data_IF_107813787880
#
_entry.id   IF_107813787880
#
_cell.length_a   1.000
_cell.length_b   1.000
_cell.length_c   1.000
_cell.angle_alpha   90.00
_cell.angle_beta   90.00
_cell.angle_gamma   90.00
#
_symmetry.space_group_name_H-M   'P 1'
#
loop_
_entity.id
_entity.type
_entity.pdbx_description
1 polymer ?
#
# COMPACT_ATOMS: atom_id res chain seq x y z
N UNK A 1 -34.01 11.95 -16.97
CA UNK A 1 -34.44 11.42 -15.65
C UNK A 1 -32.58 11.88 -15.05
N UNK A 2 -32.69 12.07 -14.25
CA UNK A 2 -31.50 13.23 -13.25
C UNK A 2 -30.79 11.57 -12.67
N UNK A 3 -29.41 11.24 -13.44
CA UNK A 3 -28.72 10.31 -12.94
C UNK A 3 -27.86 10.76 -12.17
N UNK A 4 -27.79 12.05 -11.48
CA UNK A 4 -27.09 12.76 -10.71
C UNK A 4 -26.76 12.02 -9.34
N UNK A 5 -27.82 11.33 -8.84
CA UNK A 5 -27.18 10.65 -7.25
C UNK A 5 -26.60 9.06 -7.52
N UNK A 6 -26.22 9.04 -8.67
CA UNK A 6 -26.01 7.49 -8.58
C UNK A 6 -24.90 7.15 -9.59
N UNK A 7 -24.32 8.22 -10.25
CA UNK A 7 -22.81 8.39 -11.09
C UNK A 7 -22.41 9.05 -10.87
N UNK A 8 -20.90 8.99 -10.32
CA UNK A 8 -20.49 10.38 -10.29
C UNK A 8 -18.97 9.98 -11.02
N UNK A 9 -18.73 10.98 -11.69
CA UNK A 9 -17.54 11.22 -12.67
C UNK A 9 -16.17 12.06 -12.47
N UNK A 10 -15.46 12.01 -12.19
CA UNK A 10 -14.34 12.73 -11.27
C UNK A 10 -13.21 12.26 -12.29
N UNK A 11 -12.94 14.03 -13.04
CA UNK A 11 -11.29 14.54 -13.75
C UNK A 11 -10.01 14.46 -12.62
N UNK A 12 -9.00 14.79 -13.22
CA UNK A 12 -7.77 15.00 -12.53
C UNK A 12 -7.70 15.83 -11.46
N UNK A 13 -8.33 16.86 -12.18
CA UNK A 13 -8.34 18.24 -11.59
C UNK A 13 -8.95 18.13 -10.08
N UNK A 14 -9.91 17.54 -10.23
CA UNK A 14 -10.73 16.58 -8.93
C UNK A 14 -10.45 15.66 -8.20
N UNK A 15 -9.29 14.87 -8.24
CA UNK A 15 -8.55 14.21 -7.60
C UNK A 15 -7.74 14.09 -6.35
N UNK A 16 -7.36 13.77 -5.60
CA UNK A 16 -6.52 14.11 -4.45
C UNK A 16 -5.12 14.60 -5.07
N UNK A 17 -4.52 16.13 -4.83
CA UNK A 17 -3.24 16.31 -5.46
C UNK A 17 -2.33 16.20 -4.04
N UNK A 18 -2.27 14.96 -3.14
CA UNK A 18 -1.35 14.47 -1.93
C UNK A 18 -0.89 13.35 -2.64
N UNK A 19 -0.06 12.67 -1.88
CA UNK A 19 0.75 11.94 -1.75
C UNK A 19 -0.14 10.69 -2.33
N UNK A 20 0.21 9.69 -3.20
CA UNK A 20 -0.68 9.09 -4.03
C UNK A 20 -0.02 8.12 -4.73
N UNK A 21 0.23 7.12 -4.16
CA UNK A 21 0.89 5.96 -4.12
C UNK A 21 0.56 4.76 -4.98
N UNK A 22 -0.95 5.34 -4.55
CA UNK A 22 -2.01 3.94 -5.81
C UNK A 22 -3.17 4.55 -6.04
N UNK A 23 -3.53 4.13 -7.28
CA UNK A 23 -4.61 4.69 -7.86
C UNK A 23 -5.75 5.08 -6.94
N UNK A 24 -6.22 3.85 -6.33
CA UNK A 24 -7.07 3.97 -5.34
C UNK A 24 -6.95 5.63 -4.30
N UNK A 25 -5.87 5.77 -3.65
CA UNK A 25 -5.53 6.65 -2.79
C UNK A 25 -6.41 8.73 -3.49
N UNK A 26 -6.35 8.45 -5.44
CA UNK A 26 -7.03 9.74 -5.58
C UNK A 26 -8.26 9.82 -5.02
N UNK A 27 -9.31 8.46 -4.83
CA UNK A 27 -10.60 9.03 -4.03
C UNK A 27 -10.60 9.01 -2.78
N UNK A 28 -9.65 9.45 -1.76
CA UNK A 28 -10.26 9.71 -0.34
C UNK A 28 -10.96 10.97 -0.15
N UNK A 29 -11.97 11.01 0.10
CA UNK A 29 -12.77 12.41 0.45
C UNK A 29 -13.27 12.87 -0.44
N UNK A 30 -13.24 12.05 -1.89
CA UNK A 30 -13.52 12.81 -3.34
C UNK A 30 -14.89 12.88 -3.54
N UNK A 31 -15.56 11.23 -3.15
CA UNK A 31 -16.57 10.59 -3.62
C UNK A 31 -17.72 10.62 -2.30
N UNK A 32 -19.27 10.87 -2.34
CA UNK A 32 -20.08 10.94 -1.26
C UNK A 32 -20.66 9.72 -1.42
N UNK A 33 -20.52 9.17 -0.09
CA UNK A 33 -21.25 7.45 -0.07
C UNK A 33 -20.09 6.73 -0.22
N UNK A 34 -19.16 6.99 -0.59
CA UNK A 34 -17.42 6.12 -0.72
C UNK A 34 -17.00 6.72 0.44
N UNK A 35 -16.75 5.09 0.95
CA UNK A 35 -15.66 4.94 1.87
C UNK A 35 -13.85 4.65 1.67
N UNK A 36 -13.39 5.37 1.53
CA UNK A 36 -11.74 5.07 1.39
C UNK A 36 -10.67 4.88 2.80
N UNK A 37 -10.55 3.83 3.24
CA UNK A 37 -10.03 3.51 4.13
C UNK A 37 -8.13 2.40 3.57
N UNK A 38 -7.30 3.67 4.25
CA UNK A 38 -6.15 3.37 3.56
C UNK A 38 -5.53 2.35 4.72
N UNK A 39 -5.01 1.19 4.23
CA UNK A 39 -4.34 0.24 5.13
C UNK A 39 -3.23 0.49 6.07
N UNK A 40 -3.05 1.19 7.11
CA UNK A 40 -2.00 1.12 7.98
C UNK A 40 -0.80 1.64 7.79
N UNK A 41 -1.00 2.57 6.33
CA UNK A 41 0.41 3.13 6.01
C UNK A 41 1.60 2.21 5.79
N UNK A 42 1.21 1.09 5.29
CA UNK A 42 2.42 -0.09 4.83
C UNK A 42 2.46 0.61 3.68
N UNK A 43 4.12 0.53 2.73
CA UNK A 43 4.33 0.79 1.54
C UNK A 43 3.54 0.16 0.81
N UNK A 44 3.07 0.72 -0.83
CA UNK A 44 2.56 -0.29 -1.17
C UNK A 44 1.06 -0.41 -0.88
N UNK A 45 0.69 -0.72 0.52
CA UNK A 45 -0.63 -1.09 0.73
C UNK A 45 -1.79 -0.33 0.05
N UNK A 46 -2.78 -0.80 -0.33
CA UNK A 46 -3.63 0.12 -1.30
C UNK A 46 -5.20 0.58 -0.07
N UNK A 47 -5.67 1.10 -0.38
CA UNK A 47 -6.80 1.38 0.37
C UNK A 47 -7.91 1.03 0.00
N UNK A 48 -8.82 0.33 0.80
CA UNK A 48 -10.21 -0.64 0.58
C UNK A 48 -10.96 0.39 0.63
N UNK A 49 -12.16 0.48 -0.83
CA UNK A 49 -12.99 1.15 -0.89
C UNK A 49 -14.19 0.20 -0.74
N UNK A 50 -15.16 1.11 -0.03
CA UNK A 50 -16.41 0.80 0.38
C UNK A 50 -17.73 1.48 -0.70
N UNK A 51 -18.41 1.04 -1.28
CA UNK A 51 -19.45 2.06 -1.95
C UNK A 51 -20.96 1.55 -1.14
N UNK A 52 -21.54 2.69 -0.26
CA UNK A 52 -22.61 2.58 0.78
C UNK A 52 -22.83 1.76 1.85
N UNK A 53 -21.14 1.27 2.21
CA UNK A 53 -21.00 0.66 3.48
C UNK A 53 -21.26 -1.27 3.42
N UNK A 54 -20.85 -1.84 4.21
CA UNK A 54 -20.91 -3.19 3.75
C UNK A 54 -21.94 -3.71 3.55
N UNK A 55 -22.30 -4.66 2.50
CA UNK A 55 -23.72 -5.46 2.61
C UNK A 55 -24.11 -6.60 3.13
N UNK A 56 -22.46 -7.08 3.13
CA UNK A 56 -22.27 -8.86 3.65
C UNK A 56 -21.35 -8.43 4.74
N UNK A 57 -21.71 -9.60 5.49
CA UNK A 57 -20.81 -10.17 6.83
C UNK A 57 -19.73 -11.39 6.48
N UNK A 58 -19.92 -11.87 5.70
CA UNK A 58 -19.49 -13.02 4.75
C UNK A 58 -18.33 -13.38 3.91
N UNK A 59 -19.32 -11.84 3.15
CA UNK A 59 -18.79 -12.26 1.69
C UNK A 59 -17.88 -10.70 1.30
N UNK A 60 -17.00 -10.60 0.19
CA UNK A 60 -16.49 -9.49 -0.16
C UNK A 60 -17.31 -8.08 -0.08
N UNK A 61 -17.41 -7.08 0.39
CA UNK A 61 -17.89 -5.80 0.34
C UNK A 61 -17.03 -5.03 -1.00
N UNK A 62 -15.95 -5.64 -1.16
CA UNK A 62 -15.36 -4.65 -2.50
C UNK A 62 -16.00 -4.21 -3.69
N UNK A 63 -16.07 -3.22 -4.40
CA UNK A 63 -16.22 -2.68 -5.90
C UNK A 63 -16.07 -3.69 -6.59
N UNK A 64 -16.61 -4.07 -7.75
CA UNK A 64 -15.64 -3.99 -9.19
C UNK A 64 -15.52 -3.16 -9.72
N UNK A 65 -13.88 -3.43 -10.55
CA UNK A 65 -13.37 -2.71 -10.78
C UNK A 65 -13.00 -2.88 -12.57
N UNK A 66 -13.29 -1.72 -13.37
CA UNK A 66 -13.35 -2.07 -14.51
C UNK A 66 -12.30 -0.93 -15.06
N UNK A 67 -11.15 -1.62 -15.85
CA UNK A 67 -10.62 -0.73 -16.37
C UNK A 67 -10.09 -0.66 -17.66
N UNK A 68 -10.07 0.34 -18.24
CA UNK A 68 -10.52 0.37 -20.17
C UNK A 68 -11.27 -0.25 -20.34
N UNK A 69 -12.31 -0.45 -19.60
CA UNK A 69 -13.15 -1.58 -20.13
C UNK A 69 -13.29 -3.10 -19.68
N UNK A 70 -11.68 -3.23 -19.78
CA UNK A 70 -11.64 -4.98 -18.75
C UNK A 70 -12.06 -4.79 -17.61
N UNK A 71 -13.04 -6.17 -17.25
CA UNK A 71 -13.28 -6.06 -15.43
C UNK A 71 -12.64 -7.02 -14.96
N UNK A 72 -11.41 -6.35 -13.91
CA UNK A 72 -10.58 -7.02 -12.82
C UNK A 72 -11.03 -8.03 -11.85
N UNK A 73 -10.64 -8.89 -12.24
CA UNK A 73 -11.29 -9.86 -10.89
C UNK A 73 -10.35 -9.07 -9.48
N UNK A 74 -11.71 -8.94 -8.44
CA UNK A 74 -10.85 -8.69 -7.17
C UNK A 74 -9.63 -9.75 -6.24
N UNK A 75 -9.97 -10.42 -6.69
CA UNK A 75 -8.65 -11.68 -6.42
C UNK A 75 -7.35 -10.93 -6.67
N UNK A 76 -6.83 -10.30 -5.65
CA UNK A 76 -5.31 -9.72 -5.87
C UNK A 76 -4.35 -11.76 -5.74
N UNK A 77 -3.44 -11.51 -7.16
CA UNK A 77 -2.37 -12.56 -6.99
C UNK A 77 -1.47 -12.42 -6.23
N UNK A 78 -1.19 -13.66 -5.63
CA UNK A 78 -0.22 -13.56 -4.72
C UNK A 78 1.03 -12.72 -4.41
N UNK A 79 1.12 -11.98 -3.47
CA UNK A 79 2.68 -10.91 -3.70
C UNK A 79 2.13 -9.64 -4.42
N UNK A 80 0.56 -8.94 -4.69
CA UNK A 80 0.28 -8.20 -5.11
C UNK A 80 -0.20 -7.18 -3.71
N UNK A 81 0.36 -5.93 -3.88
CA UNK A 81 -0.71 -5.05 -2.53
C UNK A 81 -1.26 -5.05 -3.08
N UNK A 82 -2.15 -4.60 -3.80
CA UNK A 82 -3.94 -4.38 -4.73
C UNK A 82 -3.81 -4.36 -5.92
N UNK A 83 -5.15 -4.50 -6.13
CA UNK A 83 -5.54 -4.43 -7.42
C UNK A 83 -5.43 -3.62 -8.66
N UNK A 84 -5.28 -2.08 -7.88
CA UNK A 84 -5.19 -1.20 -8.49
C UNK A 84 -3.46 -0.74 -8.75
N UNK A 85 -2.70 -1.60 -8.09
CA UNK A 85 -0.71 -1.52 -8.21
C UNK A 85 -0.87 -1.14 -10.25
N UNK A 86 -1.28 -2.15 -11.39
CA UNK A 86 -0.47 -2.17 -12.50
C UNK A 86 -1.05 -0.86 -12.92
N UNK A 87 -1.86 0.19 -12.40
CA UNK A 87 -2.19 1.65 -12.90
C UNK A 87 -0.88 2.52 -12.06
N UNK A 88 -0.50 3.44 -13.18
CA UNK A 88 0.16 4.31 -12.93
C UNK A 88 -1.13 5.69 -12.21
N UNK A 89 -1.30 5.94 -11.11
CA UNK A 89 -2.02 7.35 -10.79
C UNK A 89 -2.38 8.74 -12.06
N UNK A 90 -0.91 8.83 -12.60
CA UNK A 90 -0.50 10.00 -13.46
C UNK A 90 -0.76 9.48 -14.89
N UNK A 91 -1.38 8.16 -15.11
CA UNK A 91 -2.18 8.02 -16.76
C UNK A 91 -3.38 7.59 -16.62
N UNK A 92 -3.94 7.57 -15.20
CA UNK A 92 -5.80 8.16 -14.92
C UNK A 92 -6.16 9.81 -15.69
N UNK A 93 -7.36 9.20 -16.77
CA UNK A 93 -8.24 10.39 -17.10
C UNK A 93 -9.36 10.62 -16.39
N UNK A 94 -10.31 9.48 -15.80
CA UNK A 94 -11.33 9.63 -15.16
C UNK A 94 -11.52 8.18 -13.86
N UNK A 95 -12.63 8.24 -12.80
CA UNK A 95 -12.79 7.56 -12.03
C UNK A 95 -14.23 8.03 -12.29
N UNK A 96 -15.28 6.64 -12.71
CA UNK A 96 -16.58 6.75 -12.42
C UNK A 96 -17.21 5.75 -11.58
N UNK A 97 -17.62 6.24 -10.94
CA UNK A 97 -17.95 5.30 -9.60
C UNK A 97 -19.41 5.16 -10.30
N UNK A 98 -20.35 4.02 -9.84
CA UNK A 98 -21.52 3.62 -10.16
C UNK A 98 -22.19 3.03 -8.64
N UNK A 99 -23.34 3.64 -8.29
CA UNK A 99 -23.45 3.45 -6.66
C UNK A 99 -24.60 2.87 -6.93
N UNK A 100 -25.63 2.56 -7.83
CA UNK A 100 -26.92 2.26 -8.16
C UNK A 100 -27.29 0.76 -8.79
N UNK A 101 -28.18 0.15 -8.21
CA UNK A 101 -28.53 -0.81 -8.91
C UNK A 101 -28.59 -1.34 -10.08
N UNK A 102 -29.22 -0.24 -11.22
CA UNK A 102 -29.63 0.22 -12.37
C UNK A 102 -28.25 0.34 -13.39
N UNK A 103 -27.61 0.99 -12.36
CA UNK A 103 -26.07 1.90 -12.85
C UNK A 103 -25.54 0.30 -12.66
N UNK A 104 -25.26 -0.64 -11.96
CA UNK A 104 -24.49 -1.56 -11.90
C UNK A 104 -24.55 -3.03 -12.40
N UNK A 105 -26.14 -2.95 -13.21
CA UNK A 105 -26.90 -4.40 -14.07
C UNK A 105 -26.06 -4.47 -14.91
N UNK A 106 -25.72 -3.66 -16.05
CA UNK A 106 -24.18 -3.84 -17.17
C UNK A 106 -23.55 -5.02 -16.88
N UNK A 107 -23.07 -4.67 -15.34
CA UNK A 107 -22.11 -5.93 -14.83
C UNK A 107 -22.15 -7.35 -14.01
N UNK A 108 -23.69 -7.03 -14.06
CA UNK A 108 -24.27 -8.82 -13.57
C UNK A 108 -23.78 -8.35 -11.81
N UNK A 109 -23.83 -9.90 -11.65
CA UNK A 109 -24.10 -9.64 -9.97
C UNK A 109 -23.01 -9.72 -9.41
N UNK A 110 -21.67 -9.74 -10.06
CA UNK A 110 -20.15 -9.09 -8.97
C UNK A 110 -20.33 -7.99 -9.29
N UNK A 111 -21.14 -7.06 -9.28
CA UNK A 111 -21.16 -5.25 -9.28
C UNK A 111 -22.58 -5.00 -7.98
N UNK A 112 -22.77 -5.96 -7.41
CA UNK A 112 -23.85 -5.66 -6.32
C UNK A 112 -23.39 -4.91 -5.75
N UNK A 113 -21.93 -4.48 -5.28
CA UNK A 113 -21.78 -3.57 -4.34
C UNK A 113 -21.00 -2.49 -4.73
N UNK A 114 -21.84 -2.10 -6.31
CA UNK A 114 -20.77 -0.87 -6.78
C UNK A 114 -19.69 -1.15 -7.97
N UNK A 115 -19.49 -0.91 -9.05
CA UNK A 115 -18.51 -0.43 -9.75
C UNK A 115 -17.95 0.68 -9.96
N UNK A 116 -16.23 0.82 -9.72
CA UNK A 116 -15.38 1.59 -9.87
C UNK A 116 -14.65 1.49 -11.35
N UNK A 117 -14.96 1.97 -12.46
CA UNK A 117 -14.60 2.17 -13.89
C UNK A 117 -13.69 3.41 -13.59
N UNK A 118 -12.30 2.91 -14.14
CA UNK A 118 -11.28 3.67 -14.40
C UNK A 118 -10.60 3.84 -15.80
N UNK A 119 -10.71 5.07 -16.46
CA UNK A 119 -10.47 5.32 -17.95
C UNK A 119 -9.31 6.15 -17.52
N UNK A 120 -8.29 5.53 -18.38
CA UNK A 120 -6.57 6.05 -18.72
C UNK A 120 -6.79 6.59 -19.94
N UNK A 121 -5.49 7.61 -19.72
CA UNK A 121 -5.33 8.58 -20.68
C UNK A 121 -4.61 8.20 -22.38
N UNK A 122 -5.73 8.41 -23.27
CA UNK A 122 -5.15 7.97 -24.90
C UNK A 122 -4.53 9.25 -25.63
N UNK A 123 -4.16 8.77 -26.39
CA UNK A 123 -3.32 9.79 -27.41
C UNK A 123 -4.88 10.70 -28.35
N UNK A 124 -4.13 11.93 -29.22
CA UNK A 124 -5.29 11.80 -29.86
C UNK A 124 -4.81 12.06 -31.69
N UNK A 125 -5.68 11.61 -32.90
CA UNK A 125 -4.93 11.36 -34.31
C UNK A 125 -4.76 12.77 -34.23
N UNK A 126 -3.53 12.90 -35.12
CA UNK A 126 -3.05 14.50 -35.69
C UNK A 126 -2.63 15.07 -35.12
N UNK A 127 -2.26 14.63 -33.28
CA UNK A 127 -1.68 15.47 -32.38
C UNK A 127 -0.17 14.68 -32.32
N UNK A 128 0.83 16.72 -32.56
CA UNK A 128 2.28 16.65 -32.29
C UNK A 128 2.40 16.04 -31.36
N UNK A 129 3.34 14.84 -31.21
CA UNK A 129 4.25 14.07 -29.80
C UNK A 129 4.50 14.96 -28.50
N UNK A 130 3.81 14.76 -28.31
CA UNK A 130 3.98 15.68 -26.37
C UNK A 130 4.55 14.44 -25.64
N UNK A 131 5.48 15.31 -24.58
CA UNK A 131 6.08 14.51 -23.57
C UNK A 131 6.21 14.76 -22.03
N UNK A 132 5.57 14.23 -21.07
CA UNK A 132 5.32 14.90 -19.90
C UNK A 132 6.27 14.14 -19.16
N UNK A 133 6.83 14.60 -18.14
CA UNK A 133 7.09 14.25 -16.94
C UNK A 133 6.69 14.81 -15.57
N UNK A 134 6.41 13.31 -14.58
CA UNK A 134 5.86 13.90 -13.01
C UNK A 134 6.81 13.12 -12.26
N UNK A 135 7.20 14.14 -11.38
CA UNK A 135 7.93 13.56 -10.27
C UNK A 135 7.72 14.33 -8.92
N UNK A 136 7.60 13.23 -8.06
CA UNK A 136 7.42 13.58 -6.49
C UNK A 136 8.61 13.18 -5.44
N UNK A 137 8.65 13.79 -4.11
CA UNK A 137 9.81 13.15 -3.49
C UNK A 137 8.35 13.42 -2.11
N UNK A 138 8.28 12.39 -1.58
CA UNK A 138 7.35 12.32 -0.27
C UNK A 138 8.69 12.06 0.78
N UNK A 139 8.20 12.88 2.39
CA UNK A 139 9.01 12.86 3.18
C UNK A 139 7.78 12.49 4.46
N UNK A 140 7.77 11.33 4.82
CA UNK A 140 6.61 10.66 6.04
C UNK A 140 7.30 10.42 7.41
N UNK A 141 6.71 10.96 8.22
CA UNK A 141 7.15 10.78 9.95
C UNK A 141 6.04 10.15 10.81
N UNK A 142 6.29 9.85 11.79
CA UNK A 142 5.15 10.01 12.67
C UNK A 142 4.80 10.99 13.10
N UNK A 143 3.70 10.85 13.14
CA UNK A 143 2.65 12.04 13.54
C UNK A 143 2.66 12.31 15.36
N UNK A 144 2.40 10.45 15.73
CA UNK A 144 2.34 11.14 17.26
C UNK A 144 3.02 9.18 17.71
N UNK A 145 3.62 8.94 18.60
CA UNK A 145 4.41 8.13 19.21
C UNK A 145 2.77 7.87 20.69
N UNK A 146 2.57 6.94 21.19
CA UNK A 146 2.17 6.59 22.28
C UNK A 146 3.06 6.96 23.48
N UNK A 147 2.32 7.65 24.45
CA UNK A 147 2.46 8.14 25.97
C UNK A 147 3.32 6.46 26.66
N UNK A 148 4.01 6.40 26.54
CA UNK A 148 4.89 5.21 27.38
C UNK A 148 5.93 5.92 28.74
N UNK A 149 5.75 5.31 29.85
CA UNK A 149 7.38 5.23 30.62
C UNK A 149 8.65 5.44 29.95
N UNK A 150 9.63 6.21 30.68
CA UNK A 150 10.83 6.35 30.53
C UNK A 150 11.61 5.38 31.45
N UNK A 151 12.92 5.10 31.71
CA UNK A 151 13.41 4.35 32.47
C UNK A 151 13.49 5.14 33.70
N UNK A 152 13.65 6.22 34.15
CA UNK A 152 13.61 6.70 35.10
C UNK A 152 12.15 7.02 36.07
N UNK A 153 11.03 7.16 34.93
CA UNK A 153 9.69 6.91 35.58
C UNK A 153 9.42 5.58 35.78
N UNK A 154 9.78 4.73 35.26
CA UNK A 154 9.79 3.11 35.93
C UNK A 154 10.42 2.64 36.95
N UNK A 155 11.67 3.28 36.79
CA UNK A 155 12.61 2.97 38.20
C UNK A 155 11.79 3.77 39.35
N UNK A 156 11.14 5.11 39.17
CA UNK A 156 10.35 5.72 40.45
C UNK A 156 8.89 5.39 40.13
N UNK A 157 8.53 4.77 39.91
CA UNK A 157 6.74 3.61 40.12
C UNK A 157 7.46 2.25 40.38
N UNK A 158 8.35 1.66 40.20
CA UNK A 158 8.77 0.47 41.07
C UNK A 158 9.02 0.93 42.54
N UNK A 159 9.47 1.74 42.91
CA UNK A 159 9.95 2.12 44.36
C UNK A 159 9.00 2.84 44.64
N UNK A 160 7.71 3.00 44.47
CA UNK A 160 6.45 3.57 45.21
C UNK A 160 5.92 2.22 45.37
N UNK A 161 5.84 1.65 44.90
CA UNK A 161 5.25 0.26 44.89
C UNK A 161 5.97 -1.10 45.34
N UNK A 162 7.43 -0.53 46.04
CA UNK A 162 8.21 -1.63 47.30
C UNK A 162 8.61 -2.90 45.69
N UNK A 163 8.37 -3.05 44.88
CA UNK A 163 9.90 -3.32 44.23
C UNK A 163 11.02 -3.19 43.68
N UNK A 164 12.25 -3.70 44.28
CA UNK A 164 13.21 -4.29 43.97
C UNK A 164 14.07 -3.61 42.85
N UNK A 165 14.39 -2.25 42.70
CA UNK A 165 14.88 -1.56 41.27
C UNK A 165 16.13 -1.91 41.02
N UNK A 166 17.23 -2.99 41.49
CA UNK A 166 17.98 -4.06 40.89
C UNK A 166 17.80 -5.02 40.30
N UNK A 167 16.27 -4.99 40.00
CA UNK A 167 15.69 -5.93 39.06
C UNK A 167 15.66 -5.14 38.04
N UNK A 168 15.55 -4.16 37.68
CA UNK A 168 16.17 -3.48 36.81
C UNK A 168 16.86 -3.16 35.67
N UNK A 169 17.08 -2.77 34.27
CA UNK A 169 18.52 -2.30 33.69
C UNK A 169 19.02 -1.03 33.87
N UNK A 170 20.44 -0.75 33.28
CA UNK A 170 20.80 0.65 32.87
C UNK A 170 20.75 1.31 32.30
N UNK A 171 19.51 0.88 30.60
CA UNK A 171 19.77 1.79 29.97
C UNK A 171 18.28 2.63 29.92
N UNK A 172 18.30 3.26 28.93
CA UNK A 172 16.48 4.17 28.87
C UNK A 172 16.64 4.18 27.31
N UNK A 173 15.59 3.11 26.65
CA UNK A 173 15.64 2.79 25.31
C UNK A 173 14.04 3.34 25.11
N UNK A 174 14.24 4.09 24.18
CA UNK A 174 12.45 4.49 23.90
C UNK A 174 12.40 3.52 22.36
N UNK A 175 11.52 2.35 22.27
CA UNK A 175 11.81 1.63 22.09
C UNK A 175 10.75 1.69 20.83
N UNK A 176 10.17 2.82 21.02
CA UNK A 176 9.42 3.35 19.60
C UNK A 176 10.33 3.92 18.93
N UNK A 177 11.16 4.71 19.03
CA UNK A 177 12.17 5.43 18.02
C UNK A 177 13.04 3.98 17.35
N UNK A 178 13.37 3.09 18.10
CA UNK A 178 14.38 2.30 17.46
C UNK A 178 13.71 1.16 16.29
N UNK A 179 12.17 1.42 16.34
CA UNK A 179 11.66 0.72 15.30
C UNK A 179 11.27 1.73 14.40
N UNK A 180 11.06 2.91 14.57
CA UNK A 180 10.55 4.31 13.73
C UNK A 180 11.61 4.40 12.98
N UNK A 181 11.02 5.41 11.97
CA UNK A 181 11.95 6.13 10.92
C UNK A 181 11.48 7.17 10.45
N UNK A 182 11.90 8.42 9.94
CA UNK A 182 11.59 9.80 8.72
C UNK A 182 11.77 8.82 7.40
N UNK A 183 10.61 8.27 7.08
CA UNK A 183 10.94 7.50 5.86
C UNK A 183 10.85 8.56 4.29
N UNK A 184 11.49 8.50 3.45
CA UNK A 184 11.27 9.13 1.94
C UNK A 184 11.42 8.75 0.92
N UNK A 185 10.23 8.86 0.45
CA UNK A 185 9.33 7.81 -0.89
C UNK A 185 9.86 8.62 -2.31
N UNK A 186 9.77 8.23 -3.55
CA UNK A 186 10.30 9.08 -4.34
C UNK A 186 9.20 8.18 -5.76
N UNK A 187 8.49 9.28 -6.81
CA UNK A 187 7.71 8.49 -7.87
C UNK A 187 8.09 9.37 -9.10
N UNK A 188 8.13 8.97 -10.05
CA UNK A 188 9.27 9.34 -11.32
C UNK A 188 7.95 8.67 -12.35
N UNK A 189 7.50 9.27 -13.42
CA UNK A 189 6.34 9.06 -14.38
C UNK A 189 6.59 9.49 -15.34
N UNK A 190 7.22 9.11 -16.33
CA UNK A 190 6.92 9.91 -18.45
C UNK A 190 6.32 9.28 -19.21
N UNK A 191 5.76 10.16 -19.85
CA UNK A 191 4.86 9.73 -20.90
C UNK A 191 4.83 10.63 -22.34
N UNK A 192 4.74 9.85 -23.41
CA UNK A 192 4.53 10.36 -24.46
C UNK A 192 3.43 9.78 -25.10
N UNK A 193 2.64 10.68 -25.83
CA UNK A 193 1.16 11.02 -26.48
C UNK A 193 1.21 11.90 -27.80
N UNK A 194 0.48 11.14 -28.46
CA UNK A 194 0.79 11.60 -29.92
C UNK A 194 -0.30 11.08 -30.94
N UNK A 195 -0.53 11.50 -32.19
CA UNK A 195 -1.10 11.00 -33.17
C UNK A 195 -0.82 10.88 -34.93
N UNK A 196 0.00 9.60 -35.11
CA UNK A 196 -0.07 9.64 -36.58
C UNK A 196 -1.56 10.04 -37.25
N UNK A 197 -1.90 10.20 -38.39
CA UNK A 197 -2.53 10.76 -38.92
C UNK A 197 -3.99 10.01 -38.49
N UNK A 198 -4.20 8.73 -38.34
CA UNK A 198 -5.41 7.98 -38.17
C UNK A 198 -4.75 6.87 -37.22
N UNK A 199 -3.71 7.14 -36.82
CA UNK A 199 -3.48 6.33 -35.37
C UNK A 199 -2.64 7.01 -34.06
N UNK A 200 -4.02 7.34 -33.08
CA UNK A 200 -3.50 7.80 -31.66
C UNK A 200 -2.82 7.05 -31.12
N UNK A 201 -1.60 7.54 -30.40
CA UNK A 201 -1.15 6.70 -29.47
C UNK A 201 -0.29 7.15 -27.91
N UNK A 202 -0.38 6.70 -26.88
CA UNK A 202 0.16 7.19 -25.75
C UNK A 202 0.76 5.62 -25.18
N UNK A 203 2.40 5.80 -24.90
CA UNK A 203 3.47 5.13 -24.22
C UNK A 203 3.52 5.86 -23.28
N UNK A 204 3.71 5.28 -21.52
CA UNK A 204 3.89 5.89 -20.10
C UNK A 204 4.95 4.42 -19.79
N UNK A 205 6.09 5.40 -18.61
CA UNK A 205 6.75 4.16 -18.12
C UNK A 205 6.50 5.05 -16.91
N UNK A 206 6.65 4.39 -15.47
CA UNK A 206 6.48 5.06 -14.19
C UNK A 206 7.41 4.34 -13.13
N UNK A 207 8.39 4.96 -12.35
CA UNK A 207 8.82 4.13 -11.34
C UNK A 207 8.47 4.66 -9.59
N UNK A 208 7.95 3.94 -8.69
CA UNK A 208 7.59 4.41 -7.26
C UNK A 208 8.51 3.68 -6.34
N UNK A 209 9.61 4.44 -5.71
CA UNK A 209 10.07 3.79 -4.43
C UNK A 209 9.75 4.57 -3.20
N UNK A 210 8.50 3.53 -2.28
CA UNK A 210 8.11 3.69 -1.07
C UNK A 210 8.57 2.92 0.27
N UNK A 211 9.04 3.96 1.09
CA UNK A 211 9.82 3.42 2.47
C UNK A 211 8.56 3.75 2.93
N UNK A 212 8.80 2.99 4.32
CA UNK A 212 7.54 2.98 5.61
C UNK A 212 8.30 3.86 6.64
N UNK A 213 7.33 4.13 7.51
CA UNK A 213 8.21 4.79 8.67
C UNK A 213 8.22 3.86 9.66
N UNK A 214 7.49 2.49 9.28
CA UNK A 214 8.12 1.24 10.09
C UNK A 214 9.84 0.82 9.43
N UNK A 215 10.54 0.56 10.32
CA UNK A 215 12.23 0.44 9.84
C UNK A 215 11.54 -1.20 9.20
N UNK A 216 12.47 -1.54 7.79
CA UNK A 216 12.79 -2.65 7.32
C UNK A 216 11.49 -2.39 6.28
N UNK A 217 10.45 -1.85 6.48
CA UNK A 217 9.55 -1.83 4.78
C UNK A 217 9.87 -1.01 3.99
N UNK A 218 9.86 -1.61 2.84
CA UNK A 218 9.55 -0.49 1.39
C UNK A 218 9.35 -1.32 0.24
N UNK A 219 8.70 -0.56 -0.85
CA UNK A 219 8.60 -1.03 -1.91
C UNK A 219 9.01 -0.56 -3.09
N UNK A 220 8.94 -1.04 -4.04
CA UNK A 220 9.73 -1.15 -5.12
C UNK A 220 8.32 -1.43 -6.55
N UNK A 221 8.02 -0.08 -7.44
CA UNK A 221 7.08 -0.71 -8.32
C UNK A 221 7.74 0.10 -9.83
N UNK A 222 7.64 -0.34 -10.70
CA UNK A 222 7.34 -0.33 -12.31
C UNK A 222 6.21 -0.78 -13.15
N UNK A 223 5.64 0.18 -13.32
CA UNK A 223 4.98 0.57 -14.56
C UNK A 223 5.04 0.57 -15.68
N UNK A 224 4.30 0.16 -16.46
CA UNK A 224 4.54 0.52 -18.10
C UNK A 224 3.11 0.29 -18.74
N UNK A 225 2.80 1.44 -19.88
CA UNK A 225 1.59 0.83 -20.29
C UNK A 225 1.95 1.66 -21.98
N UNK A 226 0.74 0.47 -22.87
CA UNK A 226 1.24 1.44 -24.31
C UNK A 226 -0.54 0.94 -24.65
N UNK A 227 -1.03 2.02 -25.03
CA UNK A 227 -2.15 2.54 -25.93
C UNK A 227 -1.77 2.47 -27.38
N UNK A 228 -2.60 2.01 -28.42
CA UNK A 228 -2.75 2.76 -29.63
C UNK A 228 -3.75 2.22 -30.49
N UNK A 229 -4.63 3.38 -31.24
CA UNK A 229 -6.13 2.77 -31.58
C UNK A 229 -5.89 3.73 -33.17
N UNK A 230 -5.76 2.46 -33.82
CA UNK A 230 -5.59 3.22 -35.65
C UNK A 230 -6.86 2.95 -36.00
N UNK A 231 -7.28 4.00 -36.54
CA UNK A 231 -8.68 3.54 -37.30
C UNK A 231 -8.28 3.74 -38.86
N UNK A 232 -9.12 3.18 -39.94
CA UNK A 232 -9.60 3.09 -40.91
C UNK A 232 -10.85 3.02 -41.25
N UNK A 233 -10.82 3.34 -43.20
CA UNK A 233 -12.08 2.74 -43.79
C UNK A 233 -13.20 4.55 -43.28
N UNK A 234 -12.17 5.48 -43.06
CA UNK A 234 -12.88 6.72 -42.85
C UNK A 234 -13.82 6.60 -41.80
N UNK A 235 -12.95 5.83 -40.78
CA UNK A 235 -13.03 6.03 -39.20
C UNK A 235 -14.18 4.88 -39.03
N UNK A 236 -14.74 4.27 -39.91
CA UNK A 236 -15.57 2.63 -40.04
C UNK A 236 -15.37 1.60 -39.28
N UNK A 237 -13.86 1.34 -39.05
CA UNK A 237 -12.97 0.22 -38.69
C UNK A 237 -11.92 0.63 -37.63
N UNK A 238 -12.21 0.90 -36.53
CA UNK A 238 -11.56 1.37 -35.53
C UNK A 238 -10.53 0.27 -34.36
N UNK A 239 -9.85 -0.03 -33.96
CA UNK A 239 -8.94 -0.26 -33.42
C UNK A 239 -8.81 0.15 -31.66
N UNK A 240 -8.69 -0.14 -30.98
CA UNK A 240 -7.99 0.18 -29.84
C UNK A 240 -7.56 -1.12 -29.10
N UNK A 241 -5.79 -0.80 -28.70
CA UNK A 241 -5.06 -2.06 -28.58
C UNK A 241 -4.02 -1.27 -26.95
N UNK A 242 -4.47 -1.59 -25.86
CA UNK A 242 -3.81 -1.58 -24.58
C UNK A 242 -3.30 -2.52 -23.99
N UNK A 243 -1.80 -2.32 -23.56
CA UNK A 243 -0.60 -3.63 -22.94
C UNK A 243 -0.26 -2.64 -21.90
N UNK A 244 -0.21 -3.35 -20.71
CA UNK A 244 -0.27 -2.94 -19.73
C UNK A 244 1.00 -3.85 -18.39
N UNK A 245 2.31 -3.43 -17.86
CA UNK A 245 3.08 -4.63 -17.59
C UNK A 245 3.18 -3.72 -15.91
N UNK A 246 3.37 -4.49 -15.20
CA UNK A 246 3.66 -3.85 -13.64
C UNK A 246 4.55 -5.29 -13.40
N UNK A 247 5.86 -4.61 -12.39
CA UNK A 247 6.27 -5.53 -11.58
C UNK A 247 6.38 -4.79 -9.93
N UNK A 248 6.52 -5.37 -9.03
CA UNK A 248 6.35 -4.51 -7.50
C UNK A 248 6.87 -5.49 -6.61
N UNK A 249 8.21 -5.13 -5.94
CA UNK A 249 8.74 -5.96 -5.26
C UNK A 249 8.61 -5.17 -3.49
N UNK A 250 8.32 -5.95 -3.09
CA UNK A 250 7.96 -5.29 -1.55
C UNK A 250 8.63 -6.14 -0.51
N UNK A 251 8.77 -5.69 0.43
CA UNK A 251 9.68 -5.84 1.94
C UNK A 251 8.52 -5.35 3.12
N UNK A 252 7.50 -6.49 3.52
CA UNK A 252 6.34 -6.37 4.58
C UNK A 252 7.58 -6.41 6.23
N UNK A 253 7.24 -5.27 6.83
CA UNK A 253 8.10 -5.18 8.46
C UNK A 253 6.66 -6.12 8.83
N UNK A 254 7.20 -6.63 10.67
CA UNK A 254 6.26 -6.68 11.36
C UNK A 254 5.79 -6.09 12.15
N UNK A 255 3.94 -5.73 11.78
CA UNK A 255 3.62 -5.40 12.31
C UNK A 255 3.22 -5.28 14.35
N UNK A 256 3.14 -6.54 14.51
CA UNK A 256 3.64 -6.84 15.49
C UNK A 256 4.54 -6.36 16.35
N UNK A 257 5.73 -5.86 15.86
CA UNK A 257 6.92 -5.14 16.31
C UNK A 257 6.19 -3.48 17.26
N UNK A 258 5.04 -2.87 17.07
CA UNK A 258 4.83 -2.07 17.44
C UNK A 258 4.07 -2.21 18.87
N UNK A 259 3.65 -3.32 19.13
CA UNK A 259 2.65 -4.24 20.38
C UNK A 259 3.80 -4.24 21.15
N UNK A 260 5.20 -5.01 20.01
CA UNK A 260 6.13 -5.37 21.52
C UNK A 260 6.53 -4.17 21.82
N UNK A 261 6.99 -3.07 20.94
CA UNK A 261 7.57 -1.94 21.54
C UNK A 261 7.17 -0.81 22.65
N UNK A 262 5.42 -1.40 22.82
CA UNK A 262 4.82 -0.99 24.04
C UNK A 262 5.08 -1.70 24.84
N UNK A 263 5.22 -2.93 24.75
CA UNK A 263 5.25 -3.46 25.84
C UNK A 263 7.38 -4.20 26.40
N UNK A 264 8.09 -3.66 26.22
CA UNK A 264 9.41 -3.43 26.26
C UNK A 264 9.26 -2.91 27.73
N UNK A 265 10.36 -3.38 28.84
CA UNK A 265 11.01 -2.65 29.32
C UNK A 265 12.03 -1.28 28.64
N UNK A 266 12.13 -0.40 29.06
CA UNK A 266 12.76 0.54 28.90
C UNK A 266 14.12 0.57 29.55
N UNK A 267 14.15 0.07 30.70
CA UNK A 267 15.87 -0.29 31.15
C UNK A 267 16.38 -0.76 30.66
N UNK A 268 15.75 -1.45 29.60
CA UNK A 268 17.05 -2.87 28.74
C UNK A 268 17.12 -2.32 27.37
N UNK A 269 18.31 -2.65 27.30
CA UNK A 269 19.12 -2.03 25.70
C UNK A 269 18.59 -2.80 24.84
N UNK A 270 18.69 -2.43 23.04
CA UNK A 270 18.22 -3.42 22.02
C UNK A 270 19.28 -4.38 22.22
N UNK A 271 20.56 -4.54 21.94
CA UNK A 271 21.30 -5.63 22.44
C UNK A 271 22.57 -5.71 23.09
N UNK A 272 22.98 -6.62 23.63
CA UNK A 272 23.77 -7.23 24.64
C UNK A 272 24.79 -7.99 24.11
N UNK A 273 26.02 -8.09 24.65
CA UNK A 273 26.93 -8.83 24.66
C UNK A 273 27.18 -10.23 25.15
N UNK A 274 25.64 -10.16 26.53
CA UNK A 274 26.34 -11.65 27.35
C UNK A 274 25.66 -12.52 26.19
N UNK A 275 26.89 -13.06 26.42
CA UNK A 275 26.74 -14.84 25.75
C UNK A 275 25.52 -16.00 25.88
N UNK A 276 24.40 -15.50 26.59
CA UNK A 276 23.32 -15.97 26.81
C UNK A 276 22.39 -15.70 25.35
N UNK A 277 22.89 -14.57 24.76
CA UNK A 277 21.69 -13.49 23.74
C UNK A 277 22.04 -14.21 22.80
N UNK A 278 23.76 -14.86 22.20
CA UNK A 278 24.34 -14.84 21.06
C UNK A 278 23.24 -15.73 20.16
N UNK A 279 22.54 -16.51 20.12
CA UNK A 279 21.80 -17.84 20.29
C UNK A 279 20.39 -16.79 18.90
N UNK A 280 20.08 -15.38 19.78
CA UNK A 280 19.30 -14.81 19.07
C UNK A 280 19.87 -13.53 18.27
N UNK A 281 21.47 -13.40 17.98
CA UNK A 281 21.77 -12.32 17.24
C UNK A 281 22.25 -11.32 18.36
N UNK A 282 22.12 -11.43 19.53
CA UNK A 282 22.73 -10.62 20.56
C UNK A 282 21.46 -9.39 21.30
N UNK A 283 20.15 -9.89 19.92
CA UNK A 283 18.84 -8.98 21.10
C UNK A 283 18.84 -9.61 22.36
N UNK A 284 18.43 -8.27 23.16
CA UNK A 284 17.67 -8.29 23.91
C UNK A 284 16.52 -9.05 24.46
N UNK A 285 16.26 -10.12 25.11
CA UNK A 285 15.09 -10.74 25.09
C UNK A 285 14.51 -11.05 26.46
N UNK A 286 13.32 -10.57 26.70
CA UNK A 286 13.17 -11.49 28.82
C UNK A 286 13.20 -12.82 28.28
N UNK A 287 13.79 -13.18 29.67
CA UNK A 287 13.59 -14.59 30.08
C UNK A 287 13.13 -14.82 31.02
N UNK A 288 12.29 -15.90 31.24
CA UNK A 288 11.46 -16.38 32.28
C UNK A 288 12.33 -17.90 32.84
N UNK A 289 13.51 -17.07 33.80
CA UNK A 289 14.21 -18.38 34.70
C UNK A 289 15.21 -19.08 34.20
N UNK A 290 15.53 -18.58 32.38
CA UNK A 290 16.41 -19.70 31.87
C UNK A 290 17.56 -19.02 31.18
N UNK A 291 18.55 -20.19 30.98
CA UNK A 291 19.28 -18.81 29.97
C UNK A 291 18.93 -19.59 28.51
N UNK A 292 19.20 -18.86 27.28
CA UNK A 292 19.05 -19.31 25.66
C UNK A 292 20.05 -20.51 25.88
N UNK A 293 20.68 -21.07 26.80
CA UNK A 293 22.12 -21.94 26.45
C UNK A 293 21.37 -23.24 27.53
N UNK A 294 20.02 -23.51 28.12
CA UNK A 294 19.73 -24.49 28.70
C UNK A 294 19.17 -25.05 28.00
N UNK A 295 19.66 -26.26 28.07
CA UNK A 295 19.16 -27.46 27.16
C UNK A 295 17.87 -28.10 27.53
N UNK A 296 17.05 -27.64 28.80
CA UNK A 296 15.82 -27.63 28.83
C UNK A 296 14.80 -26.71 28.23
N UNK A 297 15.42 -25.11 27.72
CA UNK A 297 14.66 -24.48 27.08
C UNK A 297 13.96 -24.41 26.01
N UNK A 298 12.54 -24.52 25.88
CA UNK A 298 11.52 -24.58 25.23
C UNK A 298 11.01 -23.44 24.72
N UNK A 299 10.70 -23.42 23.36
CA UNK A 299 10.32 -22.11 22.61
C UNK A 299 8.66 -21.91 23.02
N UNK A 300 7.92 -22.65 24.56
CA UNK A 300 6.69 -22.03 24.72
C UNK A 300 7.16 -21.35 26.10
N UNK A 301 8.87 -20.98 26.36
CA UNK A 301 9.41 -20.05 27.30
C UNK A 301 9.50 -18.49 26.57
N UNK A 302 9.07 -18.10 25.54
CA UNK A 302 8.99 -17.30 24.42
C UNK A 302 7.89 -16.01 24.20
N UNK A 303 6.87 -17.63 24.31
CA UNK A 303 5.18 -16.99 23.90
C UNK A 303 4.13 -16.29 24.71
N UNK A 304 5.17 -15.88 25.90
CA UNK A 304 4.77 -15.00 27.59
C UNK A 304 5.28 -13.99 27.40
N UNK A 305 6.51 -13.34 27.05
CA UNK A 305 7.51 -12.50 27.05
C UNK A 305 7.50 -11.08 26.25
N UNK A 306 7.30 -10.05 25.75
CA UNK A 306 7.85 -8.92 24.66
C UNK A 306 8.51 -9.70 23.79
N UNK A 307 8.89 -10.01 22.55
CA UNK A 307 9.77 -10.30 21.78
C UNK A 307 10.48 -8.55 21.46
N UNK A 308 11.82 -9.13 21.07
CA UNK A 308 12.74 -7.50 20.94
C UNK A 308 12.12 -6.95 19.24
N UNK A 309 11.44 -5.88 19.34
CA UNK A 309 10.71 -5.25 18.20
C UNK A 309 11.71 -4.66 17.01
N UNK A 310 12.87 -4.66 17.73
CA UNK A 310 13.81 -4.64 16.90
C UNK A 310 14.36 -5.71 15.93
N UNK A 311 14.42 -7.04 16.89
CA UNK A 311 14.83 -8.25 16.41
C UNK A 311 13.38 -9.03 15.18
N UNK A 312 12.32 -8.74 15.99
CA UNK A 312 11.11 -8.77 14.96
C UNK A 312 11.47 -7.86 13.83
N UNK A 313 11.78 -6.76 13.67
CA UNK A 313 11.74 -6.41 12.31
C UNK A 313 13.35 -6.79 11.48
N UNK A 314 14.37 -7.22 12.36
CA UNK A 314 15.73 -7.40 11.55
C UNK A 314 15.70 -8.50 11.06
N UNK A 315 15.49 -9.29 11.99
CA UNK A 315 15.69 -11.06 11.50
C UNK A 315 14.17 -11.59 10.73
N UNK A 316 12.98 -11.14 10.54
CA UNK A 316 12.09 -11.53 9.88
C UNK A 316 12.16 -10.68 8.31
N UNK A 317 12.83 -11.81 7.47
CA UNK A 317 12.62 -11.47 5.85
C UNK A 317 10.94 -11.88 5.28
N UNK A 318 9.72 -11.04 5.06
CA UNK A 318 9.18 -11.64 4.51
C UNK A 318 9.21 -10.35 3.24
N UNK A 319 9.68 -10.82 2.01
CA UNK A 319 9.66 -10.38 0.93
C UNK A 319 8.74 -11.18 -0.11
N UNK A 320 8.22 -9.82 -1.03
CA UNK A 320 7.18 -10.14 -2.05
C UNK A 320 7.75 -9.61 -3.33
N UNK A 321 7.18 -10.60 -4.63
CA UNK A 321 7.55 -10.11 -5.95
C UNK A 321 6.27 -10.75 -6.86
N UNK A 322 5.65 -9.68 -7.34
CA UNK A 322 4.31 -9.90 -8.20
C UNK A 322 5.45 -9.33 -9.90
N UNK A 323 4.50 -10.33 -10.75
CA UNK A 323 4.19 -9.57 -12.10
C UNK A 323 2.81 -9.45 -12.80
N UNK A 324 2.47 -8.19 -13.54
CA UNK A 324 1.38 -8.34 -13.87
C UNK A 324 1.15 -8.06 -15.59
N UNK A 325 0.64 -8.74 -15.96
CA UNK A 325 0.43 -8.18 -17.24
C UNK A 325 -0.85 -7.97 -17.82
N UNK A 326 -1.34 -6.95 -18.19
CA UNK A 326 -2.86 -7.36 -18.47
C UNK A 326 -2.97 -6.63 -20.15
N UNK A 327 -3.75 -6.82 -20.87
CA UNK A 327 -3.85 -5.95 -22.00
C UNK A 327 -5.67 -6.21 -22.56
N UNK A 328 -5.86 -5.48 -23.17
CA UNK A 328 -6.94 -5.32 -24.30
C UNK A 328 -7.25 -5.05 -25.83
N UNK A 329 -7.84 -5.66 -26.45
CA UNK A 329 -7.71 -5.43 -27.99
C UNK A 329 -9.26 -5.22 -28.16
N UNK A 330 -10.30 -4.45 -28.80
CA UNK A 330 -11.46 -3.71 -29.28
C UNK A 330 -11.13 -3.49 -30.66
N UNK A 331 -12.06 -3.96 -31.17
CA UNK A 331 -12.88 -3.26 -33.06
C UNK A 331 -14.01 -3.38 -32.75
N UNK A 332 -13.96 -1.82 -33.18
CA UNK A 332 -15.19 -1.76 -34.28
C UNK A 332 -15.32 -1.34 -35.13
N UNK A 333 -16.73 -1.72 -35.97
CA UNK A 333 -17.33 -1.53 -37.42
C UNK A 333 -18.40 -1.28 -37.47
#
# INVERSE_FOLDING_TARGET
>A
ADLTGSVTVMKPDELTKGVTNNASDLLVGKVAGVDVQTDGGSPGAGAQIRIRGGASLSASNDPLYVIDGLVIDNNTATGMSNILANINPSDIETFTVLKSASATAIYGSRASNGVVIITTKKGSSGQRPTFSYNGDVTVSTVRKKYDTLNASELKKLAESKGIDTNLLGDADTDWQDEILRTAVSTSHSVSMQGGLKNMPYRVSAGYNAANGILRTSWMHRFNSSVNVAPSFLDKHLNFNFTAKYMYEKDRYADPGAIGAALAMDPTRPVRTDDPDYSVVGGYYQTLQGASFNDPNWTKTSYSQTPQNPVAMLNNKHCVANANDISGNAEVDY
#
